data_IF_416512468818
#
_entry.id   IF_416512468818
#
_cell.length_a   1.000
_cell.length_b   1.000
_cell.length_c   1.000
_cell.angle_alpha   90.00
_cell.angle_beta   90.00
_cell.angle_gamma   90.00
#
_symmetry.space_group_name_H-M   'P 1'
#
loop_
_entity.id
_entity.type
_entity.pdbx_description
1 polymer ?
#
# COMPACT_ATOMS: atom_id res chain seq x y z
N UNK A 1 -1.25 0.24 24.42
CA UNK A 1 -0.65 1.69 23.44
C UNK A 1 0.72 1.61 22.71
N UNK A 2 0.21 1.31 21.05
CA UNK A 2 1.26 1.29 20.54
C UNK A 2 1.55 3.14 19.85
N UNK A 3 1.98 4.35 20.46
CA UNK A 3 2.19 5.29 20.17
C UNK A 3 4.06 5.11 19.97
N UNK A 4 4.59 4.66 18.87
CA UNK A 4 5.89 4.98 18.52
C UNK A 4 5.66 6.15 17.66
N UNK A 5 5.89 7.99 18.15
CA UNK A 5 6.00 8.55 17.18
C UNK A 5 7.34 8.45 16.16
N UNK A 6 7.39 8.66 14.94
CA UNK A 6 8.41 8.50 14.27
C UNK A 6 8.51 9.58 12.98
N UNK A 7 9.97 9.52 12.36
CA UNK A 7 9.97 10.65 11.34
C UNK A 7 9.41 9.78 9.84
N UNK A 8 8.85 10.81 8.75
CA UNK A 8 8.90 10.35 7.39
C UNK A 8 9.63 10.67 7.12
N UNK A 9 10.85 9.86 5.98
CA UNK A 9 12.07 9.89 5.53
C UNK A 9 11.82 9.42 4.16
N UNK A 10 13.08 9.96 3.00
CA UNK A 10 13.15 9.00 2.04
C UNK A 10 13.97 7.91 1.72
N UNK A 11 13.29 7.05 0.88
CA UNK A 11 13.71 5.92 0.77
C UNK A 11 14.52 5.59 -0.71
N UNK A 12 15.36 4.95 -0.96
CA UNK A 12 15.81 4.41 -1.94
C UNK A 12 15.53 3.01 -2.33
N UNK A 13 15.52 2.33 -3.53
CA UNK A 13 15.18 0.75 -3.22
C UNK A 13 17.02 0.23 -4.22
N UNK A 14 17.39 -0.45 -3.40
CA UNK A 14 18.97 -0.87 -3.93
C UNK A 14 18.52 -2.14 -4.65
N UNK A 15 17.93 -2.90 -4.56
CA UNK A 15 17.60 -4.86 -5.14
C UNK A 15 16.53 -4.95 -4.50
N UNK A 16 16.24 -6.35 -4.74
CA UNK A 16 15.10 -7.00 -4.72
C UNK A 16 15.63 -8.65 -4.00
N UNK A 17 15.11 -9.49 -3.56
CA UNK A 17 15.11 -10.85 -3.25
C UNK A 17 13.98 -11.01 -3.79
N UNK A 18 13.88 -11.98 -4.61
CA UNK A 18 12.52 -12.45 -5.15
C UNK A 18 11.78 -13.52 -3.99
N UNK A 19 10.69 -13.44 -4.00
CA UNK A 19 9.71 -14.20 -3.73
C UNK A 19 9.71 -15.56 -4.13
N UNK A 20 9.35 -16.46 -3.52
CA UNK A 20 9.20 -18.32 -3.82
C UNK A 20 8.33 -18.90 -3.01
N UNK A 21 7.38 -19.61 -3.24
CA UNK A 21 6.25 -20.51 -2.90
C UNK A 21 7.35 -21.06 -1.04
N UNK A 22 6.25 -20.56 -0.03
CA UNK A 22 7.09 -20.57 1.33
C UNK A 22 7.74 -19.96 1.57
N UNK A 23 8.31 -19.20 0.87
CA UNK A 23 9.56 -18.01 1.49
C UNK A 23 9.33 -16.56 0.74
N UNK A 24 8.81 -15.15 1.29
CA UNK A 24 8.31 -14.72 1.30
C UNK A 24 9.43 -13.86 0.80
N UNK A 25 9.91 -12.89 -0.18
CA UNK A 25 10.51 -12.25 -0.76
C UNK A 25 10.99 -10.26 -0.34
N UNK A 26 11.69 -9.64 -0.35
CA UNK A 26 12.09 -8.63 0.03
C UNK A 26 12.38 -7.40 -1.05
N UNK A 27 12.09 -6.62 -0.49
CA UNK A 27 12.37 -5.21 -1.50
C UNK A 27 13.85 -4.42 -0.41
N UNK A 28 14.96 -4.34 -0.73
CA UNK A 28 16.06 -3.79 -0.05
C UNK A 28 16.37 -2.43 -0.42
N UNK A 29 16.17 -1.91 1.17
CA UNK A 29 16.07 -0.18 0.43
C UNK A 29 17.25 0.45 1.72
N UNK A 30 17.36 1.69 1.30
CA UNK A 30 18.19 2.51 2.49
C UNK A 30 17.57 3.99 2.41
N UNK A 31 17.88 4.88 3.02
CA UNK A 31 17.10 6.06 3.58
C UNK A 31 18.24 6.63 2.75
N UNK A 32 17.41 7.46 1.94
CA UNK A 32 18.01 8.22 0.82
C UNK A 32 19.05 9.41 1.45
N UNK A 33 18.54 9.97 2.98
CA UNK A 33 18.80 11.13 3.92
C UNK A 33 17.82 11.11 5.23
N UNK A 34 18.69 11.71 6.36
CA UNK A 34 17.54 11.68 7.40
C UNK A 34 17.23 12.70 7.97
N UNK A 35 16.79 13.55 6.71
CA UNK A 35 15.91 14.53 6.95
C UNK A 35 13.80 14.34 6.83
N UNK A 36 13.75 14.66 8.01
CA UNK A 36 12.29 14.41 8.12
C UNK A 36 11.24 15.47 7.29
N UNK A 37 10.85 14.29 6.43
CA UNK A 37 10.13 15.36 5.33
C UNK A 37 8.08 15.21 5.63
N UNK A 38 8.23 14.86 6.98
CA UNK A 38 6.63 14.34 8.05
C UNK A 38 7.08 13.54 9.22
N UNK A 39 5.98 13.88 10.27
CA UNK A 39 5.47 12.99 11.30
C UNK A 39 4.52 12.01 11.34
N UNK A 40 5.13 10.68 11.59
CA UNK A 40 3.83 9.83 12.29
C UNK A 40 3.14 9.97 13.33
N UNK A 41 2.07 10.15 13.20
CA UNK A 41 1.16 10.07 14.59
C UNK A 41 0.25 8.62 14.70
N UNK A 42 -0.16 7.48 14.00
CA UNK A 42 -0.97 6.50 14.31
C UNK A 42 -0.07 5.42 13.68
N UNK A 43 0.06 4.36 14.30
CA UNK A 43 0.31 3.36 13.46
C UNK A 43 -0.78 1.85 13.93
N UNK A 44 -1.73 1.61 13.22
CA UNK A 44 -3.23 0.82 13.72
C UNK A 44 -3.39 -0.22 12.62
N UNK A 45 -4.13 -0.82 12.85
CA UNK A 45 -4.21 -2.16 11.86
C UNK A 45 -4.90 -1.89 10.51
N UNK A 46 -5.34 -0.80 10.45
CA UNK A 46 -5.48 0.05 8.82
C UNK A 46 -4.63 0.38 7.86
N UNK A 47 -3.27 0.80 8.83
CA UNK A 47 -2.20 1.40 8.32
C UNK A 47 -1.70 2.22 9.18
N UNK A 48 -0.78 2.79 8.71
CA UNK A 48 0.26 3.96 9.06
C UNK A 48 -0.11 4.86 8.70
N UNK A 49 -0.12 6.65 9.69
CA UNK A 49 -0.77 7.76 9.31
C UNK A 49 -0.23 8.82 9.81
N UNK A 50 -0.38 10.23 9.67
CA UNK A 50 0.61 10.87 9.56
C UNK A 50 0.91 12.37 9.01
N UNK A 51 1.70 13.27 9.38
CA UNK A 51 1.20 14.20 8.59
C UNK A 51 2.85 14.77 7.65
N UNK A 52 2.82 15.19 6.27
CA UNK A 52 3.77 15.75 5.74
C UNK A 52 3.89 17.36 5.46
N UNK A 53 5.20 17.78 5.66
CA UNK A 53 5.68 18.74 5.55
C UNK A 53 5.03 19.31 4.73
N UNK A 54 5.19 19.15 3.36
CA UNK A 54 4.76 19.58 2.26
C UNK A 54 4.15 18.33 1.54
N UNK A 55 3.17 18.39 0.31
CA UNK A 55 2.84 17.31 -0.38
C UNK A 55 3.80 16.57 -1.22
N UNK A 56 4.23 15.52 -0.94
CA UNK A 56 5.44 14.67 -1.52
C UNK A 56 5.21 14.60 -3.33
N UNK A 57 4.25 14.75 -3.53
CA UNK A 57 4.14 14.49 -5.36
C UNK A 57 3.28 15.50 -6.11
N UNK A 58 3.85 16.38 -6.70
CA UNK A 58 2.78 17.06 -7.90
C UNK A 58 1.95 16.24 -8.81
N UNK A 59 1.85 15.38 -8.53
CA UNK A 59 0.86 13.80 -9.10
C UNK A 59 -0.37 14.74 -9.04
N UNK A 60 -1.59 14.75 -9.80
CA UNK A 60 -2.84 14.96 -9.90
C UNK A 60 -3.11 14.17 -9.00
N UNK A 61 -4.40 14.72 -8.09
CA UNK A 61 -5.13 14.16 -7.07
C UNK A 61 -6.06 12.78 -7.92
N UNK A 62 -6.10 11.69 -7.00
CA UNK A 62 -7.10 10.69 -7.72
C UNK A 62 -7.60 10.74 -6.79
N UNK A 63 -9.39 10.27 -7.39
CA UNK A 63 -10.16 9.83 -6.56
C UNK A 63 -10.98 8.83 -5.64
N UNK A 64 -10.91 8.39 -4.51
CA UNK A 64 -10.93 7.44 -3.48
C UNK A 64 -12.23 6.66 -3.96
N UNK A 65 -12.31 5.35 -4.72
CA UNK A 65 -13.73 4.64 -4.90
C UNK A 65 -14.04 4.49 -3.80
N UNK A 66 -15.68 4.27 -3.95
CA UNK A 66 -16.24 3.96 -2.41
C UNK A 66 -15.89 2.22 -3.01
N UNK A 67 -16.17 1.31 -1.62
CA UNK A 67 -15.91 0.03 -1.79
C UNK A 67 -17.04 -0.64 -2.72
N UNK A 68 -18.46 -0.32 -2.92
CA UNK A 68 -19.20 -0.41 -3.93
C UNK A 68 -19.23 -1.09 -5.50
N UNK A 69 -17.58 0.37 -5.91
CA UNK A 69 -17.30 0.72 -7.10
C UNK A 69 -16.35 -0.48 -7.44
N UNK A 70 -15.63 -1.26 -6.19
CA UNK A 70 -14.81 -2.27 -6.59
C UNK A 70 -14.80 -3.36 -6.77
N UNK A 71 -15.00 -3.76 -8.26
CA UNK A 71 -15.21 -5.25 -8.71
C UNK A 71 -14.24 -6.21 -8.86
N UNK A 72 -14.41 -7.64 -8.91
CA UNK A 72 -13.65 -8.79 -9.70
C UNK A 72 -12.83 -7.83 -10.95
N UNK A 73 -11.87 -8.26 -11.30
CA UNK A 73 -11.41 -8.15 -12.76
C UNK A 73 -9.71 -7.19 -12.77
N UNK A 74 -9.62 -6.67 -14.10
CA UNK A 74 -8.51 -6.25 -14.20
C UNK A 74 -8.41 -4.90 -13.41
N UNK A 75 -7.08 -4.82 -12.90
CA UNK A 75 -6.21 -3.68 -11.83
C UNK A 75 -4.76 -3.08 -12.44
N UNK A 76 -4.82 -1.86 -11.37
CA UNK A 76 -2.97 -2.05 -11.72
C UNK A 76 -2.54 -1.77 -10.03
N UNK A 77 -1.33 -1.70 -9.64
CA UNK A 77 -1.09 -1.55 -8.71
C UNK A 77 0.24 -0.08 -9.50
N UNK A 78 0.94 0.39 -8.12
CA UNK A 78 1.39 1.41 -8.41
C UNK A 78 2.63 1.34 -7.63
N UNK A 79 3.97 0.40 -7.67
CA UNK A 79 4.75 0.41 -6.93
C UNK A 79 6.39 0.78 -7.31
N UNK A 80 7.02 1.14 -6.34
CA UNK A 80 8.69 0.89 -6.61
C UNK A 80 9.35 0.04 -6.39
N UNK A 81 9.83 -0.90 -7.08
CA UNK A 81 10.85 -1.93 -7.23
C UNK A 81 12.11 -1.59 -7.49
N UNK A 82 13.01 -0.34 -7.78
CA UNK A 82 14.27 -0.20 -8.05
C UNK A 82 14.51 1.25 -7.95
N UNK A 83 15.35 2.17 -7.33
CA UNK A 83 15.23 3.60 -7.13
C UNK A 83 14.35 4.34 -6.86
N UNK A 84 13.79 5.29 -6.71
CA UNK A 84 12.77 6.42 -5.99
C UNK A 84 11.31 6.15 -7.33
N UNK A 85 11.60 5.59 -8.30
CA UNK A 85 10.31 6.08 -8.85
C UNK A 85 9.13 5.03 -9.26
N UNK A 86 8.36 5.11 -8.43
CA UNK A 86 7.16 4.26 -8.64
C UNK A 86 6.24 3.71 -10.39
N UNK A 87 6.44 2.50 -10.46
CA UNK A 87 5.50 2.20 -12.30
C UNK A 87 4.32 1.68 -11.80
N UNK A 88 3.56 1.54 -12.84
CA UNK A 88 2.29 0.99 -12.72
C UNK A 88 2.39 -0.87 -13.27
N UNK A 89 1.67 -1.34 -12.95
CA UNK A 89 1.78 -2.92 -12.61
C UNK A 89 0.25 -3.62 -13.00
N UNK A 90 0.78 -4.40 -14.38
CA UNK A 90 -0.79 -4.94 -14.29
C UNK A 90 -1.04 -6.25 -12.87
N UNK A 91 -2.95 -5.98 -12.16
CA UNK A 91 -2.78 -7.04 -11.61
C UNK A 91 -4.39 -7.63 -12.19
N UNK A 92 -4.97 -8.69 -11.25
CA UNK A 92 -6.19 -8.55 -10.52
C UNK A 92 -6.84 -8.54 -9.95
N UNK A 93 -7.88 -8.09 -9.72
CA UNK A 93 -8.42 -8.11 -8.54
C UNK A 93 -9.70 -9.43 -8.54
N UNK A 94 -9.06 -10.80 -7.79
CA UNK A 94 -10.04 -11.81 -8.14
C UNK A 94 -11.34 -12.01 -6.95
N UNK A 95 -11.25 -11.23 -5.99
CA UNK A 95 -12.51 -11.60 -5.01
C UNK A 95 -12.36 -9.78 -4.23
N UNK A 96 -13.68 -9.51 -3.85
CA UNK A 96 -13.92 -8.43 -2.99
C UNK A 96 -14.52 -8.99 -1.56
N UNK A 97 -14.47 -8.68 -0.77
CA UNK A 97 -15.12 -8.76 0.72
C UNK A 97 -15.71 -7.53 1.18
N UNK A 98 -16.62 -7.57 1.52
CA UNK A 98 -17.18 -6.64 2.27
C UNK A 98 -17.51 -6.43 3.59
N UNK A 99 -17.07 -7.65 4.32
CA UNK A 99 -17.40 -7.90 5.43
C UNK A 99 -16.06 -6.90 6.03
N UNK A 100 -16.21 -6.39 7.15
CA UNK A 100 -15.74 -5.48 8.09
C UNK A 100 -15.45 -6.03 9.21
N UNK A 101 -15.01 -7.63 9.44
CA UNK A 101 -14.66 -7.56 10.92
C UNK A 101 -12.71 -8.13 10.72
N UNK A 102 -12.79 -7.78 9.36
CA UNK A 102 -11.08 -8.16 9.17
C UNK A 102 -11.15 -6.73 8.07
N UNK A 103 -10.71 -5.72 8.44
CA UNK A 103 -10.82 -4.43 7.50
C UNK A 103 -8.58 -4.17 7.06
N UNK A 104 -8.40 -5.16 6.72
CA UNK A 104 -7.06 -5.21 6.06
C UNK A 104 -6.98 -6.03 4.97
N UNK A 105 -8.24 -7.06 4.54
CA UNK A 105 -8.72 -8.18 3.81
C UNK A 105 -9.44 -8.79 3.33
N UNK A 106 -9.87 -7.16 2.55
CA UNK A 106 -11.27 -6.23 1.55
C UNK A 106 -10.88 -7.45 0.57
N UNK A 107 -9.48 -7.38 -0.04
CA UNK A 107 -10.02 -8.13 -1.66
C UNK A 107 -8.45 -8.79 -1.57
N UNK A 108 -9.12 -9.68 -2.71
CA UNK A 108 -7.74 -10.92 -3.05
C UNK A 108 -6.94 -10.28 -4.32
N UNK A 109 -5.97 -10.14 -4.44
CA UNK A 109 -5.13 -9.47 -5.76
C UNK A 109 -4.28 -10.90 -6.27
N UNK A 110 -4.33 -10.35 -7.58
CA UNK A 110 -2.93 -11.30 -7.80
C UNK A 110 -1.94 -10.46 -9.12
N UNK A 111 -1.35 -10.65 -9.23
CA UNK A 111 0.15 -10.08 -10.02
C UNK A 111 0.19 -10.59 -10.81
N UNK A 112 -0.39 -9.95 -12.33
CA UNK A 112 -0.44 -10.30 -13.70
C UNK A 112 0.57 -9.81 -14.84
N UNK A 113 1.48 -8.87 -14.12
CA UNK A 113 2.67 -8.33 -14.90
C UNK A 113 3.62 -9.18 -15.03
N UNK A 114 4.09 -9.62 -16.64
CA UNK A 114 5.15 -10.00 -16.19
C UNK A 114 6.48 -9.57 -16.22
N UNK A 115 6.59 -8.04 -16.21
CA UNK A 115 7.91 -7.71 -15.61
C UNK A 115 8.36 -7.39 -13.94
N UNK A 116 7.27 -7.41 -13.20
CA UNK A 116 6.95 -7.54 -11.97
C UNK A 116 7.45 -9.06 -11.45
N UNK A 117 6.85 -9.99 -12.14
CA UNK A 117 6.99 -11.40 -11.98
C UNK A 117 7.99 -11.67 -12.09
N UNK A 118 8.34 -11.27 -12.74
CA UNK A 118 9.95 -11.78 -13.19
C UNK A 118 11.31 -11.14 -12.17
N UNK A 119 11.01 -9.79 -12.39
CA UNK A 119 11.54 -9.23 -10.97
C UNK A 119 11.48 -9.44 -9.52
N UNK A 120 10.10 -10.07 -8.95
CA UNK A 120 9.85 -10.04 -7.52
C UNK A 120 9.63 -11.52 -7.54
N UNK A 121 9.20 -12.10 -8.48
CA UNK A 121 8.57 -13.68 -7.92
C UNK A 121 7.09 -13.28 -7.60
N UNK A 122 6.57 -12.22 -7.46
CA UNK A 122 4.93 -11.74 -6.86
C UNK A 122 5.06 -10.68 -6.06
N UNK A 123 4.47 -10.76 -4.90
CA UNK A 123 4.29 -9.84 -4.25
C UNK A 123 5.52 -10.00 -2.91
N UNK A 124 5.86 -9.09 -2.53
CA UNK A 124 7.55 -9.26 -2.06
C UNK A 124 6.88 -8.13 -0.32
N UNK A 125 7.89 -8.23 0.61
CA UNK A 125 7.78 -7.64 1.74
C UNK A 125 8.47 -6.10 1.66
N UNK A 126 7.86 -5.22 2.21
CA UNK A 126 8.25 -3.77 1.29
C UNK A 126 6.71 -2.74 0.34
N UNK A 127 6.59 -4.20 -0.39
CA UNK A 127 5.52 -3.50 -1.64
C UNK A 127 4.12 -3.15 -0.66
N UNK A 128 3.84 -3.89 0.73
CA UNK A 128 2.86 -2.79 1.72
C UNK A 128 2.55 -1.86 1.57
N UNK A 129 1.37 -1.20 0.79
CA UNK A 129 0.87 -0.20 1.17
C UNK A 129 1.09 0.46 -0.38
N UNK A 130 1.47 -0.29 -1.32
CA UNK A 130 1.49 -0.08 -2.70
C UNK A 130 -0.44 0.26 -3.24
N UNK A 131 -0.40 1.55 -3.73
CA UNK A 131 -1.81 2.01 -4.44
C UNK A 131 -2.44 0.70 -5.10
N UNK A 132 -3.54 0.62 -4.88
CA UNK A 132 -4.15 -0.06 -6.04
C UNK A 132 -5.47 1.01 -7.06
N UNK A 133 -5.09 0.70 -7.96
CA UNK A 133 -5.98 1.63 -8.91
C UNK A 133 -7.10 0.61 -10.21
N UNK A 134 -8.44 1.12 -10.01
CA UNK A 134 -8.91 0.54 -10.91
C UNK A 134 -10.08 1.76 -11.36
N UNK A 135 -10.09 1.24 -12.91
CA UNK A 135 -11.44 2.83 -13.68
C UNK A 135 -10.89 3.47 -13.14
N UNK A 136 -9.80 4.02 -12.61
CA UNK A 136 -8.92 5.32 -13.04
C UNK A 136 -9.31 6.06 -11.58
N UNK A 137 -10.06 5.17 -10.35
CA UNK A 137 -9.82 5.56 -9.19
C UNK A 137 -8.92 4.27 -7.80
N UNK A 138 -8.49 5.09 -6.95
CA UNK A 138 -8.20 4.63 -5.94
C UNK A 138 -8.86 3.81 -5.41
N UNK A 139 -8.76 2.37 -5.39
CA UNK A 139 -9.71 1.60 -4.81
C UNK A 139 -8.64 0.64 -3.44
N UNK A 140 -8.05 0.76 -3.08
CA UNK A 140 -7.24 0.03 -2.16
C UNK A 140 -5.36 0.23 -1.94
N UNK A 141 -4.65 -0.50 -1.48
CA UNK A 141 -3.74 -0.65 -1.10
C UNK A 141 -3.21 -1.98 -1.19
N UNK A 142 -2.25 -2.51 -1.57
CA UNK A 142 -1.66 -4.10 -1.12
C UNK A 142 -1.22 -4.37 0.62
N UNK A 143 -1.97 -5.00 1.24
CA UNK A 143 -1.48 -5.02 2.78
C UNK A 143 -0.24 -6.29 2.96
N UNK A 144 -0.94 -7.45 2.58
CA UNK A 144 -0.21 -8.85 3.14
C UNK A 144 0.22 -10.11 1.55
N UNK A 145 1.19 -10.66 1.79
CA UNK A 145 1.28 -11.52 0.58
C UNK A 145 0.70 -13.08 1.14
N UNK A 146 0.19 -13.77 0.30
CA UNK A 146 -0.17 -15.21 0.38
C UNK A 146 1.54 -16.23 0.18
N UNK A 147 1.58 -16.56 1.37
CA UNK A 147 3.42 -17.17 1.57
C UNK A 147 3.62 -18.49 0.50
N UNK A 148 2.15 -19.00 -0.09
CA UNK A 148 2.29 -20.57 -0.41
C UNK A 148 1.92 -19.64 -2.08
N UNK A 149 1.54 -18.37 -2.28
CA UNK A 149 1.11 -18.14 -3.76
C UNK A 149 1.78 -16.34 -3.62
N UNK A 150 2.66 -16.35 -3.71
CA UNK A 150 3.40 -15.07 -3.82
C UNK A 150 2.82 -14.51 -4.97
N UNK A 151 2.35 -14.92 -5.73
CA UNK A 151 1.39 -13.59 -6.84
C UNK A 151 0.15 -13.01 -6.28
N UNK A 152 0.03 -13.77 -5.21
CA UNK A 152 -1.86 -13.22 -4.40
C UNK A 152 -1.29 -12.72 -3.16
N UNK A 153 -2.02 -11.68 -2.64
CA UNK A 153 -2.37 -10.79 -1.69
C UNK A 153 -3.33 -10.60 -1.34
N UNK A 154 -3.44 -10.45 0.14
CA UNK A 154 -4.74 -9.23 0.51
C UNK A 154 -4.42 -7.76 0.59
N UNK A 155 -6.04 -6.69 0.04
CA UNK A 155 -5.55 -5.71 0.03
C UNK A 155 -6.74 -5.35 1.22
N UNK A 156 -6.31 -3.80 1.23
CA UNK A 156 -7.45 -3.06 2.02
C UNK A 156 -8.29 -1.86 1.23
N UNK A 157 -9.70 -1.72 1.36
CA UNK A 157 -10.14 -0.30 0.80
C UNK A 157 -9.46 0.38 1.12
N UNK A 158 -9.74 1.62 0.01
CA UNK A 158 -9.06 3.12 0.03
C UNK A 158 -9.82 3.79 1.02
N UNK A 159 -11.32 3.45 0.86
CA UNK A 159 -12.22 4.26 1.77
C UNK A 159 -12.07 3.84 3.39
N UNK A 160 -11.78 2.46 3.86
CA UNK A 160 -11.34 2.18 5.04
C UNK A 160 -10.31 3.02 5.50
N UNK A 161 -9.20 3.38 5.03
CA UNK A 161 -8.33 4.17 5.06
C UNK A 161 -8.70 5.73 4.83
N UNK A 162 -9.16 6.03 4.32
CA UNK A 162 -9.44 7.26 4.45
C UNK A 162 -10.46 7.95 5.92
N UNK A 163 -11.62 6.89 5.90
CA UNK A 163 -12.56 7.14 7.19
C UNK A 163 -11.31 6.73 8.61
N UNK A 164 -10.60 5.94 8.63
CA UNK A 164 -9.78 6.08 9.56
C UNK A 164 -8.75 7.32 9.65
N UNK A 165 -8.60 7.85 8.89
CA UNK A 165 -7.16 8.74 8.41
C UNK A 165 -8.12 10.45 8.72
N UNK A 166 -9.55 10.37 8.91
CA UNK A 166 -10.70 11.44 9.18
C UNK A 166 -10.77 11.59 10.56
N UNK A 167 -11.09 10.78 11.38
CA UNK A 167 -10.81 10.12 12.65
C UNK A 167 -10.16 10.27 13.39
N UNK A 168 -9.04 9.90 13.07
CA UNK A 168 -7.27 10.38 13.46
C UNK A 168 -7.00 11.99 13.97
N UNK A 169 -7.80 12.50 12.16
CA UNK A 169 -7.60 14.68 12.24
C UNK A 169 -8.32 15.04 13.04
N UNK A 170 -9.68 14.36 13.60
CA UNK A 170 -10.54 15.28 14.51
C UNK A 170 -10.73 14.82 15.64
N UNK A 171 -10.09 13.68 15.99
CA UNK A 171 -9.64 13.22 17.43
C UNK A 171 -8.29 14.37 18.00
N UNK A 172 -7.48 14.98 17.17
CA UNK A 172 -6.14 15.31 17.57
C UNK A 172 -6.85 16.97 17.52
N UNK A 173 -7.57 17.47 16.65
CA UNK A 173 -8.11 18.61 17.08
C UNK A 173 -9.19 18.99 18.28
N UNK A 174 -9.88 17.88 18.54
CA UNK A 174 -10.41 17.96 20.21
C UNK A 174 -9.35 17.84 21.01
N UNK A 175 -8.18 17.33 21.51
CA UNK A 175 -7.40 17.13 22.18
C UNK A 175 -6.33 18.23 22.24
N UNK A 176 -6.35 18.98 21.09
CA UNK A 176 -6.08 20.64 21.12
C UNK A 176 -6.45 21.78 21.78
#
# INVERSE_FOLDING_TARGET
MPLLSGDIVSANISGIVKGEKGTPGELRGYFSNNNAIGNLSANIQTGVYGTMDQCPASNKAMTVAMKQQVVPGKAQILTTIEGTEPQYYDIEIESVNYNEDVPTKNMIVRITDPVLLEKTGGIVQGMSGSPIIQNGMLVGAVTHVFVNEPKKGYGIFAENMLENSYKLVNSQKLAS
#
